data_IF_972844335203
#
_entry.id   IF_972844335203
#
_cell.length_a   1.000
_cell.length_b   1.000
_cell.length_c   1.000
_cell.angle_alpha   90.00
_cell.angle_beta   90.00
_cell.angle_gamma   90.00
#
_symmetry.space_group_name_H-M   'P 1'
#
loop_
_entity.id
_entity.type
_entity.pdbx_description
1 polymer ?
#
# COMPACT_ATOMS: atom_id res chain seq x y z
N UNK A 1 -10.91 7.75 18.02
CA UNK A 1 -10.88 7.17 17.42
C UNK A 1 -11.96 7.22 16.02
N UNK A 2 -11.86 7.58 14.51
CA UNK A 2 -12.99 7.30 13.16
C UNK A 2 -12.75 6.02 13.44
N UNK A 3 -14.16 5.42 13.24
CA UNK A 3 -14.33 3.85 13.15
C UNK A 3 -13.56 3.33 11.87
N UNK A 4 -12.66 2.20 11.90
CA UNK A 4 -12.77 2.37 10.11
C UNK A 4 -13.81 1.27 8.87
N UNK A 5 -13.57 2.27 7.68
CA UNK A 5 -14.78 1.98 6.77
C UNK A 5 -15.01 0.15 6.99
N UNK A 6 -13.47 -0.45 6.71
CA UNK A 6 -13.92 -2.12 6.80
C UNK A 6 -15.18 -2.48 8.13
N UNK A 7 -14.90 -2.09 8.75
CA UNK A 7 -15.49 -2.40 10.52
C UNK A 7 -16.75 -1.85 10.61
N UNK A 8 -16.93 -0.87 9.29
CA UNK A 8 -18.77 -0.74 8.82
C UNK A 8 -18.96 -1.74 7.66
N UNK A 9 -18.36 -1.79 6.91
CA UNK A 9 -18.79 -2.93 5.96
C UNK A 9 -19.41 -4.00 6.55
N UNK A 10 -18.69 -5.07 7.21
CA UNK A 10 -18.45 -5.98 8.41
C UNK A 10 -19.65 -6.19 9.03
N UNK A 11 -19.52 -4.95 10.21
CA UNK A 11 -20.94 -4.80 10.78
C UNK A 11 -22.28 -4.61 10.19
N UNK A 12 -22.33 -4.12 8.52
CA UNK A 12 -23.81 -3.10 8.19
C UNK A 12 -24.20 -4.53 7.45
N UNK A 13 -25.88 -4.97 7.89
CA UNK A 13 -26.81 -5.87 7.98
C UNK A 13 -26.49 -6.20 6.71
N UNK A 14 -26.64 -5.61 5.58
CA UNK A 14 -26.56 -5.08 4.39
C UNK A 14 -25.65 -4.45 3.57
N UNK A 15 -24.50 -4.97 2.76
CA UNK A 15 -23.98 -4.22 2.06
C UNK A 15 -24.56 -4.55 0.64
N UNK A 16 -24.92 -3.32 -0.51
CA UNK A 16 -25.66 -3.62 -1.33
C UNK A 16 -24.97 -4.14 -2.56
N UNK A 17 -25.05 -5.75 -3.20
CA UNK A 17 -24.18 -6.27 -4.76
C UNK A 17 -22.98 -7.22 -3.71
N UNK A 18 -22.70 -7.15 -2.21
CA UNK A 18 -22.13 -7.64 -1.44
C UNK A 18 -22.56 -8.94 -1.00
N UNK A 19 -21.83 -10.29 -1.22
CA UNK A 19 -22.55 -11.55 -0.59
C UNK A 19 -21.56 -11.99 0.67
N UNK A 20 -22.28 -12.91 1.62
CA UNK A 20 -21.83 -13.37 2.39
C UNK A 20 -20.15 -14.05 2.80
N UNK A 21 -19.78 -14.68 1.30
CA UNK A 21 -18.34 -14.77 1.30
C UNK A 21 -17.51 -13.65 0.80
N UNK A 22 -18.15 -12.99 0.33
CA UNK A 22 -16.81 -11.56 0.35
C UNK A 22 -17.16 -10.75 1.53
N UNK A 23 -18.16 -10.69 2.49
CA UNK A 23 -17.91 -10.10 4.12
C UNK A 23 -17.14 -10.69 5.21
N UNK A 24 -17.11 -12.43 4.99
CA UNK A 24 -16.01 -13.33 5.85
C UNK A 24 -14.46 -12.91 5.23
N UNK A 25 -14.28 -12.88 3.86
CA UNK A 25 -12.93 -12.43 3.58
C UNK A 25 -12.54 -11.26 3.82
N UNK A 26 -13.56 -10.01 3.94
CA UNK A 26 -13.17 -8.43 4.36
C UNK A 26 -12.63 -8.67 5.78
N UNK A 27 -12.70 -9.77 6.94
CA UNK A 27 -12.54 -9.77 8.02
C UNK A 27 -10.88 -10.69 8.57
N UNK A 28 -10.67 -11.29 7.08
CA UNK A 28 -9.30 -11.49 7.00
C UNK A 28 -7.94 -10.42 6.64
N UNK A 29 -8.59 -9.14 5.98
CA UNK A 29 -8.12 -8.43 5.23
C UNK A 29 -6.84 -8.04 6.14
N UNK A 30 -5.83 -7.60 5.75
CA UNK A 30 -4.93 -7.05 6.39
C UNK A 30 -5.12 -5.09 5.45
N UNK A 31 -5.56 -4.31 6.43
CA UNK A 31 -6.14 -3.24 6.35
C UNK A 31 -4.66 -2.14 6.37
N UNK A 32 -4.96 -1.35 5.07
CA UNK A 32 -4.15 -0.38 5.06
C UNK A 32 -4.51 1.37 4.64
N UNK A 33 -4.40 1.84 5.98
CA UNK A 33 -5.31 3.43 5.99
C UNK A 33 -4.40 4.35 5.04
N UNK A 34 -4.83 4.90 4.33
CA UNK A 34 -4.42 5.76 3.29
C UNK A 34 -4.81 7.07 3.65
N UNK A 35 -3.67 7.75 4.73
CA UNK A 35 -4.36 9.43 4.49
C UNK A 35 -3.41 10.13 3.66
N UNK A 36 -4.13 11.22 3.45
CA UNK A 36 -3.47 12.62 2.96
C UNK A 36 -2.63 12.20 1.51
N UNK A 37 -3.01 11.02 1.15
CA UNK A 37 -2.76 11.25 -0.26
C UNK A 37 -2.86 11.38 -1.60
N UNK A 38 -3.95 11.78 -1.55
CA UNK A 38 -5.03 11.85 -2.48
C UNK A 38 -4.46 13.33 -3.46
N UNK A 39 -4.13 14.04 -2.69
CA UNK A 39 -4.08 15.32 -3.66
C UNK A 39 -2.60 15.54 -4.35
N UNK A 40 -1.94 14.37 -3.88
CA UNK A 40 -0.28 13.78 -4.30
C UNK A 40 -0.59 13.30 -5.53
N UNK A 41 -2.03 11.66 -5.74
CA UNK A 41 -1.67 11.31 -6.78
C UNK A 41 -2.27 11.77 -7.92
N UNK A 42 -0.89 12.17 -9.14
CA UNK A 42 -1.78 11.89 -10.39
C UNK A 42 -2.94 12.13 -11.13
N UNK A 43 -3.83 12.59 -11.45
CA UNK A 43 -5.15 11.75 -12.15
C UNK A 43 -4.78 10.84 -13.17
N UNK A 44 -3.88 11.06 -13.88
CA UNK A 44 -2.69 10.16 -14.92
C UNK A 44 -2.21 9.22 -14.34
N UNK A 45 -1.58 8.53 -13.79
CA UNK A 45 -0.05 8.01 -13.64
C UNK A 45 0.49 7.08 -15.17
N UNK A 46 1.20 7.63 -15.55
CA UNK A 46 1.62 6.55 -16.22
C UNK A 46 2.20 5.06 -15.63
N UNK A 47 1.67 3.88 -16.41
CA UNK A 47 2.17 3.25 -15.34
C UNK A 47 2.99 2.42 -15.78
N UNK A 48 4.24 2.82 -16.33
CA UNK A 48 5.79 2.26 -16.97
C UNK A 48 6.81 3.05 -15.81
N UNK A 49 5.90 4.40 -14.86
CA UNK A 49 7.19 4.98 -13.81
C UNK A 49 6.51 4.12 -12.66
N UNK A 50 5.42 3.86 -12.26
CA UNK A 50 5.24 2.63 -11.09
C UNK A 50 6.13 1.97 -11.02
N UNK A 51 6.85 2.10 -9.33
CA UNK A 51 7.89 0.68 -8.90
C UNK A 51 7.26 0.07 -9.33
N UNK A 52 8.25 -1.46 -9.60
CA UNK A 52 7.64 -3.19 -9.74
C UNK A 52 7.29 -3.11 -7.96
N UNK A 53 6.14 -4.26 -8.81
CA UNK A 53 5.25 -4.49 -7.65
C UNK A 53 5.85 -6.05 -7.25
N UNK A 54 5.80 -6.06 -6.11
CA UNK A 54 5.91 -7.70 -5.34
C UNK A 54 4.82 -8.68 -5.13
N UNK A 55 3.95 -9.27 -5.90
CA UNK A 55 2.80 -9.36 -5.02
C UNK A 55 3.24 -10.81 -5.00
N UNK A 56 2.91 -11.63 -3.79
CA UNK A 56 0.96 -11.66 -3.27
C UNK A 56 0.62 -11.06 -2.70
N UNK A 57 -0.58 -10.08 -2.63
CA UNK A 57 -0.94 -8.90 -1.74
C UNK A 57 -2.42 -9.50 -1.14
N UNK A 58 -2.75 -10.78 -1.03
CA UNK A 58 -3.51 -11.39 -0.56
C UNK A 58 -4.27 -10.54 0.74
N UNK A 59 -5.82 -10.55 0.60
CA UNK A 59 -6.68 -10.10 1.45
C UNK A 59 -5.81 -8.51 1.52
N UNK A 60 -5.57 -7.98 1.05
CA UNK A 60 -4.87 -6.51 1.42
C UNK A 60 -6.36 -6.14 1.17
N UNK A 61 -6.69 -4.79 2.28
CA UNK A 61 -7.70 -3.88 1.81
C UNK A 61 -6.88 -2.18 2.11
N UNK A 62 -7.45 -1.24 1.06
CA UNK A 62 -6.75 -0.10 1.40
C UNK A 62 -7.90 0.95 1.66
N UNK A 63 -8.02 1.49 2.84
CA UNK A 63 -9.51 2.26 2.64
C UNK A 63 -8.61 4.14 2.67
N UNK A 64 -9.32 5.02 2.31
CA UNK A 64 -9.36 6.35 2.66
C UNK A 64 -10.56 7.13 2.71
N UNK A 65 -10.69 8.30 3.00
CA UNK A 65 -11.91 9.37 3.27
C UNK A 65 -11.47 10.82 2.16
N UNK A 66 -12.49 10.84 1.85
CA UNK A 66 -12.66 11.97 1.08
C UNK A 66 -13.37 12.61 1.94
N UNK A 67 -12.76 14.75 2.11
CA UNK A 67 -13.77 15.21 2.62
C UNK A 67 -14.54 16.18 1.02
N UNK A 68 -15.53 16.03 1.05
CA UNK A 68 -16.55 16.37 0.47
C UNK A 68 -16.55 17.57 0.74
N UNK A 69 -15.91 19.17 0.25
CA UNK A 69 -16.46 19.92 0.51
C UNK A 69 -17.99 20.85 0.15
N UNK A 70 -18.01 21.67 0.86
CA UNK A 70 -20.18 21.99 0.36
C UNK A 70 -19.80 22.39 -1.57
N UNK A 71 -20.65 22.50 -2.13
CA UNK A 71 -21.13 22.92 -3.66
C UNK A 71 -20.74 24.18 -3.70
N UNK A 72 -20.78 25.43 -2.47
CA UNK A 72 -20.10 26.80 -2.38
C UNK A 72 -18.59 27.01 -2.52
N UNK A 73 -17.82 25.81 -2.19
CA UNK A 73 -16.59 26.25 -2.19
C UNK A 73 -15.65 25.22 -3.42
N UNK A 74 -16.33 24.76 -4.20
CA UNK A 74 -15.82 24.24 -5.24
C UNK A 74 -15.72 24.85 -6.33
N UNK A 75 -14.46 24.98 -6.98
CA UNK A 75 -14.46 25.75 -7.94
C UNK A 75 -15.14 25.66 -9.60
N UNK A 76 -15.38 26.71 -10.28
CA UNK A 76 -16.63 26.73 -11.30
C UNK A 76 -16.12 25.89 -12.65
N UNK A 77 -15.19 25.20 -12.54
CA UNK A 77 -14.31 24.46 -13.50
C UNK A 77 -14.49 23.15 -13.29
N UNK A 78 -15.07 22.50 -11.75
CA UNK A 78 -14.89 21.28 -11.95
C UNK A 78 -16.20 20.49 -11.93
N UNK A 79 -17.17 21.35 -12.81
CA UNK A 79 -18.39 21.07 -13.22
C UNK A 79 -18.62 20.24 -14.70
N UNK A 80 -17.65 20.10 -15.13
CA UNK A 80 -17.35 19.53 -16.43
C UNK A 80 -17.11 18.11 -16.56
N UNK A 81 -16.56 17.47 -15.35
CA UNK A 81 -16.16 15.87 -15.27
C UNK A 81 -17.17 15.19 -14.49
N UNK A 82 -18.27 15.38 -13.93
CA UNK A 82 -19.71 14.64 -13.49
C UNK A 82 -20.80 14.89 -14.08
N UNK A 83 -21.84 14.37 -14.13
CA UNK A 83 -23.50 14.24 -14.54
C UNK A 83 -23.83 15.40 -13.43
N UNK A 84 -25.07 16.12 -13.74
CA UNK A 84 -25.57 17.05 -12.63
C UNK A 84 -26.14 15.86 -11.30
N UNK A 85 -26.43 14.69 -12.20
CA UNK A 85 -27.36 14.10 -11.33
C UNK A 85 -26.14 13.26 -10.66
N UNK A 86 -24.91 12.51 -10.53
CA UNK A 86 -24.31 12.46 -10.35
C UNK A 86 -23.52 13.15 -8.90
N UNK A 87 -23.79 14.46 -8.96
CA UNK A 87 -22.72 16.21 -8.50
C UNK A 87 -23.78 15.63 -7.31
N UNK A 88 -25.44 15.99 -7.87
CA UNK A 88 -26.08 15.45 -6.46
C UNK A 88 -26.26 14.69 -5.71
N UNK A 89 -25.96 13.41 -6.58
CA UNK A 89 -26.10 11.96 -5.20
C UNK A 89 -24.67 12.34 -4.44
N UNK A 90 -23.51 12.59 -5.17
CA UNK A 90 -22.01 12.93 -4.27
C UNK A 90 -22.14 14.03 -3.49
N UNK A 91 -22.83 14.85 -3.67
CA UNK A 91 -22.63 16.46 -3.11
C UNK A 91 -23.66 16.94 -1.86
N UNK A 92 -24.68 16.33 -2.49
CA UNK A 92 -25.93 16.26 -1.30
C UNK A 92 -25.91 15.41 -0.26
N UNK A 93 -24.66 14.83 -0.40
CA UNK A 93 -24.38 14.17 1.09
C UNK A 93 -23.34 14.90 1.66
N UNK A 94 -23.56 15.69 2.73
CA UNK A 94 -22.92 16.72 3.24
C UNK A 94 -22.11 15.57 4.72
N UNK A 95 -20.38 15.73 4.19
CA UNK A 95 -20.26 14.79 5.13
C UNK A 95 -18.19 13.84 4.54
N UNK A 96 -18.09 12.94 5.83
CA UNK A 96 -16.47 12.01 4.65
C UNK A 96 -17.60 10.77 3.59
N UNK A 97 -17.07 10.80 2.63
CA UNK A 97 -17.22 9.96 1.47
C UNK A 97 -15.93 9.14 1.60
N UNK A 98 -16.06 7.57 2.01
CA UNK A 98 -15.40 6.84 2.45
C UNK A 98 -15.29 5.84 1.43
N UNK A 99 -13.81 5.31 1.14
CA UNK A 99 -13.94 4.82 -0.33
C UNK A 99 -12.74 3.47 0.66
N UNK A 100 -12.67 2.13 -0.20
CA UNK A 100 -12.65 1.39 0.72
C UNK A 100 -12.18 0.02 -1.01
N UNK A 101 -10.76 -0.12 -1.08
CA UNK A 101 -10.51 -1.24 -2.35
C UNK A 101 -9.85 -2.44 -1.73
N UNK A 102 -10.81 -3.72 -2.14
CA UNK A 102 -9.95 -5.09 -1.73
C UNK A 102 -9.03 -5.09 -3.02
N UNK A 103 -7.85 -5.99 -2.55
CA UNK A 103 -6.42 -5.96 -3.44
C UNK A 103 -6.75 -7.49 -3.10
N UNK A 104 -6.91 -8.10 -4.36
CA UNK A 104 -6.31 -9.49 -4.19
C UNK A 104 -5.47 -10.08 -5.45
N UNK A 105 -4.79 -10.99 -5.35
CA UNK A 105 -3.83 -11.43 -6.39
C UNK A 105 -4.02 -12.58 -6.40
N UNK A 106 -3.74 -13.36 -7.96
CA UNK A 106 -3.77 -14.64 -8.61
C UNK A 106 -2.44 -14.39 -9.62
N UNK A 107 -1.69 -15.80 -9.09
CA UNK A 107 -0.19 -15.92 -9.86
C UNK A 107 -0.87 -16.80 -10.99
N UNK A 108 -0.23 -16.22 -12.25
CA UNK A 108 -0.52 -16.89 -13.47
C UNK A 108 1.09 -17.44 -14.09
N UNK A 109 0.72 -18.87 -14.43
CA UNK A 109 2.21 -19.94 -14.17
C UNK A 109 2.94 -18.98 -15.37
N UNK A 110 2.77 -18.80 -16.55
CA UNK A 110 4.00 -18.23 -17.12
C UNK A 110 3.29 -16.71 -17.91
N UNK A 111 2.79 -15.97 -17.12
CA UNK A 111 2.35 -14.40 -17.31
C UNK A 111 2.28 -13.25 -15.85
N UNK A 112 2.91 -14.19 -15.12
CA UNK A 112 3.20 -13.14 -14.20
C UNK A 112 2.09 -13.46 -12.84
N UNK A 113 1.30 -11.91 -12.53
CA UNK A 113 0.47 -11.96 -11.48
C UNK A 113 -1.16 -11.14 -12.21
N UNK A 114 -2.02 -11.79 -11.98
CA UNK A 114 -3.41 -11.10 -12.60
C UNK A 114 -3.95 -10.16 -10.43
N UNK A 115 -4.14 -8.53 -10.35
CA UNK A 115 -4.22 -8.31 -9.37
C UNK A 115 -5.64 -7.75 -9.51
N UNK A 116 -6.88 -8.38 -8.90
CA UNK A 116 -7.77 -7.75 -8.60
C UNK A 116 -8.85 -6.48 -7.53
N UNK A 117 -9.26 -5.50 -8.47
CA UNK A 117 -9.71 -4.39 -7.12
C UNK A 117 -10.78 -4.86 -7.29
N UNK A 118 -11.68 -4.95 -6.18
CA UNK A 118 -13.10 -5.21 -5.94
C UNK A 118 -13.47 -3.25 -4.56
N UNK A 119 -14.27 -2.58 -5.47
CA UNK A 119 -14.36 -1.24 -4.89
C UNK A 119 -15.37 -0.71 -3.94
N UNK A 120 -15.27 -0.38 -2.75
CA UNK A 120 -16.69 -0.19 -1.82
C UNK A 120 -16.60 1.63 -1.37
N UNK A 121 -17.51 2.12 -1.47
CA UNK A 121 -17.80 3.39 -0.87
C UNK A 121 -18.83 3.62 0.16
N UNK A 122 -19.36 4.62 1.02
CA UNK A 122 -20.43 5.23 1.61
C UNK A 122 -21.30 6.39 0.38
N UNK A 123 -22.35 6.32 -0.15
CA UNK A 123 -23.05 7.19 -0.36
C UNK A 123 -24.16 7.94 0.37
N UNK A 124 -24.36 8.97 1.12
CA UNK A 124 -25.59 9.62 1.47
C UNK A 124 -25.46 9.31 2.91
N UNK A 125 -26.33 8.76 3.66
CA UNK A 125 -26.36 8.41 4.91
C UNK A 125 -25.57 7.68 5.03
N UNK A 126 -24.08 7.26 4.70
CA UNK A 126 -23.22 6.20 5.02
C UNK A 126 -23.79 4.63 4.80
N UNK A 127 -24.42 4.26 3.90
CA UNK A 127 -24.77 3.21 3.14
C UNK A 127 -23.37 2.61 2.67
N UNK A 128 -22.90 1.69 2.92
CA UNK A 128 -21.83 0.97 1.99
C UNK A 128 -22.45 0.28 1.27
N UNK A 129 -21.64 0.70 -0.08
CA UNK A 129 -21.89 0.53 -1.53
C UNK A 129 -21.04 -0.83 -1.52
N UNK A 130 -21.11 -1.58 -2.54
CA UNK A 130 -19.54 -2.32 -3.40
C UNK A 130 -19.93 -2.25 -4.66
N UNK A 131 -19.33 -1.75 -5.36
CA UNK A 131 -19.29 -1.50 -6.51
C UNK A 131 -19.38 -2.97 -7.72
N UNK A 132 -20.10 -2.66 -9.04
CA UNK A 132 -20.24 -4.36 -10.04
C UNK A 132 -18.83 -3.68 -10.49
N UNK A 133 -18.46 -2.93 -10.29
CA UNK A 133 -17.19 -2.75 -11.41
C UNK A 133 -15.81 -3.68 -10.78
N UNK A 134 -15.12 -4.31 -11.38
CA UNK A 134 -13.85 -5.05 -10.88
C UNK A 134 -12.64 -4.68 -11.94
N UNK A 135 -11.42 -3.87 -11.52
CA UNK A 135 -10.47 -3.92 -12.48
C UNK A 135 -9.41 -5.32 -12.46
N UNK A 136 -8.97 -5.82 -13.61
CA UNK A 136 -8.00 -6.80 -13.58
C UNK A 136 -6.71 -6.06 -14.13
N UNK A 137 -5.97 -5.80 -13.13
CA UNK A 137 -4.39 -5.43 -13.98
C UNK A 137 -3.13 -6.91 -13.95
N UNK A 138 -2.66 -7.15 -15.14
CA UNK A 138 -1.88 -8.35 -14.98
C UNK A 138 -0.37 -7.45 -14.85
N UNK A 139 0.54 -7.97 -14.14
CA UNK A 139 2.19 -7.47 -13.88
C UNK A 139 2.69 -9.11 -14.49
N UNK A 140 3.93 -8.46 -15.33
CA UNK A 140 4.93 -9.73 -15.89
C UNK A 140 5.81 -10.26 -14.42
N UNK A 141 6.63 -11.26 -14.94
CA UNK A 141 7.31 -12.07 -13.34
C UNK A 141 8.08 -10.89 -13.21
N UNK A 142 8.76 -9.94 -13.78
CA UNK A 142 10.23 -8.79 -13.21
C UNK A 142 8.63 -7.74 -12.32
N UNK A 143 7.67 -8.05 -11.95
CA UNK A 143 6.83 -7.21 -11.32
C UNK A 143 6.26 -5.68 -11.75
N UNK A 144 6.61 -5.65 -13.64
CA UNK A 144 6.22 -4.60 -14.09
C UNK A 144 4.44 -4.56 -14.93
N UNK A 145 3.95 -3.26 -14.88
CA UNK A 145 2.92 -3.13 -15.19
C UNK A 145 2.38 -3.62 -16.74
N UNK A 146 1.65 -4.64 -17.11
CA UNK A 146 1.36 -4.75 -18.64
C UNK A 146 0.20 -4.06 -19.38
N UNK A 147 -1.04 -4.38 -18.25
CA UNK A 147 -2.19 -4.03 -18.87
C UNK A 147 -3.21 -3.98 -17.83
N UNK A 148 -4.40 -3.67 -17.81
CA UNK A 148 -5.47 -3.09 -17.49
C UNK A 148 -6.46 -3.61 -18.03
N UNK A 149 -7.63 -3.99 -17.41
CA UNK A 149 -8.80 -4.58 -18.23
C UNK A 149 -10.08 -4.21 -16.97
N UNK A 150 -10.99 -3.33 -17.58
CA UNK A 150 -11.80 -3.12 -16.84
C UNK A 150 -13.53 -4.15 -17.38
N UNK A 151 -13.57 -4.55 -15.86
CA UNK A 151 -14.92 -5.55 -15.80
C UNK A 151 -16.16 -5.12 -15.44
N UNK A 152 -16.91 -4.92 -16.17
CA UNK A 152 -18.26 -4.06 -15.51
C UNK A 152 -19.26 -5.98 -15.28
N UNK A 153 -19.69 -6.02 -13.98
CA UNK A 153 -20.46 -7.20 -13.64
C UNK A 153 -22.28 -7.10 -14.84
N UNK A 154 -21.77 -8.34 -15.49
CA UNK A 154 -23.24 -8.36 -16.20
C UNK A 154 -24.52 -8.47 -15.28
N UNK A 155 -25.68 -8.28 -15.87
CA UNK A 155 -26.56 -8.45 -15.00
C UNK A 155 -27.10 -7.56 -13.79
N UNK A 156 -26.50 -6.54 -14.14
CA UNK A 156 -27.42 -5.66 -12.72
C UNK A 156 -28.57 -4.89 -12.86
N UNK A 157 -29.00 -4.44 -11.46
CA UNK A 157 -30.30 -3.90 -11.88
C UNK A 157 -30.02 -2.27 -13.03
N UNK A 158 -30.50 -1.93 -13.45
CA UNK A 158 -30.35 -0.83 -14.80
C UNK A 158 -29.79 0.68 -13.90
N UNK A 159 -30.54 0.65 -12.47
CA UNK A 159 -29.87 1.38 -11.65
C UNK A 159 -28.43 1.80 -11.22
N UNK A 160 -27.80 0.48 -11.32
CA UNK A 160 -26.40 0.09 -10.39
C UNK A 160 -25.52 -0.35 -11.99
N UNK A 161 -26.14 -0.02 -13.15
CA UNK A 161 -25.37 -0.20 -14.32
C UNK A 161 -25.18 1.17 -15.05
N UNK A 162 -26.58 1.68 -14.98
CA UNK A 162 -26.26 3.80 -15.23
C UNK A 162 -25.28 3.93 -14.60
N UNK A 163 -24.96 3.94 -12.90
CA UNK A 163 -24.14 4.46 -12.17
C UNK A 163 -22.53 3.52 -12.87
N UNK A 164 -22.59 2.45 -12.99
CA UNK A 164 -21.41 1.99 -13.64
C UNK A 164 -20.59 2.37 -14.50
N UNK A 165 -21.27 2.89 -15.75
CA UNK A 165 -21.15 3.46 -16.88
C UNK A 165 -20.24 4.61 -16.52
N UNK A 166 -21.50 5.90 -15.84
CA UNK A 166 -20.65 6.91 -15.61
C UNK A 166 -19.60 6.88 -14.77
N UNK A 167 -19.01 6.57 -13.68
CA UNK A 167 -18.17 6.02 -12.84
C UNK A 167 -16.63 5.97 -14.14
N UNK A 168 -17.01 4.85 -14.64
CA UNK A 168 -15.83 4.61 -15.47
C UNK A 168 -15.39 5.76 -16.60
N UNK A 169 -16.58 6.29 -16.66
CA UNK A 169 -16.20 7.44 -17.84
C UNK A 169 -15.87 8.52 -16.97
N UNK A 170 -15.98 9.07 -15.54
CA UNK A 170 -15.65 9.93 -14.69
C UNK A 170 -14.33 9.81 -13.81
N UNK A 171 -13.87 9.00 -14.38
CA UNK A 171 -12.16 8.60 -13.61
C UNK A 171 -12.09 8.27 -12.33
N UNK A 172 -13.46 8.03 -11.37
CA UNK A 172 -13.07 7.84 -10.55
C UNK A 172 -12.56 6.81 -9.64
N UNK A 173 -13.00 5.61 -10.22
CA UNK A 173 -12.27 4.30 -10.07
C UNK A 173 -10.86 4.34 -10.47
N UNK A 174 -10.64 4.99 -11.37
CA UNK A 174 -9.24 5.25 -11.67
C UNK A 174 -8.63 5.84 -11.11
N UNK A 175 -8.57 6.76 -9.92
CA UNK A 175 -7.94 7.61 -8.78
C UNK A 175 -8.37 6.57 -7.79
N UNK A 176 -9.26 6.12 -7.92
CA UNK A 176 -8.83 4.51 -6.83
C UNK A 176 -7.93 3.78 -6.75
N UNK A 177 -7.73 3.51 -8.28
CA UNK A 177 -6.48 2.55 -8.47
C UNK A 177 -5.26 3.26 -8.18
N UNK A 178 -5.07 4.55 -8.99
CA UNK A 178 -3.66 4.91 -8.38
C UNK A 178 -3.38 5.24 -7.37
N UNK A 179 -4.67 5.52 -6.04
CA UNK A 179 -3.98 5.26 -5.14
C UNK A 179 -3.55 4.27 -4.31
N UNK A 180 -4.50 3.16 -4.83
CA UNK A 180 -3.88 2.05 -4.03
C UNK A 180 -2.16 1.38 -5.31
N UNK A 181 -1.67 2.00 -6.17
CA UNK A 181 -0.84 1.57 -6.81
C UNK A 181 0.27 2.41 -6.03
N UNK A 182 -0.26 3.74 -6.11
CA UNK A 182 0.78 4.67 -5.08
C UNK A 182 0.86 4.33 -3.92
N UNK A 183 -0.27 3.90 -3.14
CA UNK A 183 0.50 3.23 -1.72
C UNK A 183 1.00 1.88 -1.67
N UNK A 184 1.13 0.96 -2.65
CA UNK A 184 1.82 -0.29 -3.20
C UNK A 184 3.13 0.63 -3.08
N UNK A 185 3.54 0.82 -4.21
CA UNK A 185 4.77 1.77 -4.52
C UNK A 185 5.53 1.97 -3.19
N UNK A 186 4.69 3.33 -2.53
CA UNK A 186 5.27 3.73 -1.31
C UNK A 186 5.66 2.54 -0.42
N UNK A 187 5.07 1.60 0.02
CA UNK A 187 5.42 0.09 0.35
C UNK A 187 6.62 0.17 0.13
N UNK A 188 7.05 -0.32 -0.86
CA UNK A 188 8.44 -0.70 -1.72
C UNK A 188 9.44 0.62 -1.36
N UNK A 189 9.29 1.41 -0.75
CA UNK A 189 10.06 2.82 -0.21
C UNK A 189 10.82 2.62 0.43
N UNK A 190 12.06 2.00 1.00
CA UNK A 190 12.80 2.53 2.21
C UNK A 190 12.38 3.52 3.47
N UNK A 191 11.77 4.73 2.95
CA UNK A 191 11.80 5.51 3.77
C UNK A 191 10.37 5.28 4.10
N UNK A 192 9.72 4.64 4.14
CA UNK A 192 8.28 4.23 4.68
C UNK A 192 8.22 3.47 5.31
N UNK A 193 7.27 3.18 6.63
CA UNK A 193 7.42 2.25 7.74
C UNK A 193 6.05 1.63 7.63
N UNK A 194 5.65 0.75 8.38
CA UNK A 194 3.87 0.44 8.58
C UNK A 194 3.74 0.67 10.38
N UNK A 195 2.99 1.38 10.66
CA UNK A 195 2.39 1.49 11.50
C UNK A 195 1.62 0.61 12.22
N UNK A 196 1.54 -0.45 13.02
CA UNK A 196 0.22 -1.24 13.50
C UNK A 196 -0.34 -0.26 14.72
N UNK A 197 -1.47 -0.08 14.25
CA UNK A 197 -2.32 0.58 15.34
C UNK A 197 -3.79 -0.13 15.04
N UNK A 198 -4.34 -0.38 16.19
CA UNK A 198 -6.00 -0.67 16.90
C UNK A 198 -5.66 -2.00 17.08
N UNK A 199 -6.72 -3.09 17.59
CA UNK A 199 -6.42 -4.30 18.27
C UNK A 199 -6.85 -4.46 19.64
N UNK A 200 -7.20 -5.53 19.94
CA UNK A 200 -7.66 -5.45 21.49
C UNK A 200 -6.31 -5.46 22.39
N UNK A 201 -6.45 -4.45 23.38
CA UNK A 201 -5.26 -4.04 24.34
C UNK A 201 -4.43 -5.40 24.82
N UNK A 202 -3.34 -5.49 24.62
CA UNK A 202 -2.73 -6.40 25.08
C UNK A 202 -2.89 -6.26 26.58
N UNK A 203 -3.20 -7.85 27.21
CA UNK A 203 -3.60 -7.82 28.55
C UNK A 203 -5.23 -7.76 29.53
N UNK A 204 -6.02 -7.13 28.52
CA UNK A 204 -7.73 -7.39 29.47
C UNK A 204 -8.45 -8.24 28.51
N UNK A 205 -8.50 -9.62 29.88
CA UNK A 205 -9.74 -10.37 29.70
C UNK A 205 -10.62 -10.41 28.74
N UNK A 206 -11.35 -11.16 28.10
CA UNK A 206 -12.05 -11.10 26.73
C UNK A 206 -13.15 -10.97 27.46
N UNK A 207 -13.95 -9.73 27.11
CA UNK A 207 -15.31 -9.07 27.37
C UNK A 207 -16.16 -9.92 26.36
N UNK A 208 -17.15 -10.55 26.88
CA UNK A 208 -18.32 -11.15 25.76
C UNK A 208 -18.96 -10.08 24.99
N UNK A 209 -18.91 -8.78 25.45
CA UNK A 209 -19.60 -7.97 24.55
C UNK A 209 -18.45 -7.12 23.61
N UNK A 210 -17.21 -7.13 23.31
CA UNK A 210 -16.19 -6.26 22.98
C UNK A 210 -16.90 -6.20 20.88
N UNK A 211 -16.99 -5.29 20.94
CA UNK A 211 -17.10 -5.36 19.39
C UNK A 211 -15.49 -5.52 18.72
N UNK A 212 -15.49 -5.88 17.53
CA UNK A 212 -14.39 -6.86 17.00
C UNK A 212 -13.87 -5.28 16.80
N UNK A 213 -12.42 -4.94 16.87
CA UNK A 213 -11.99 -3.62 16.30
C UNK A 213 -10.63 -4.51 15.51
N UNK A 214 -10.57 -4.02 14.51
CA UNK A 214 -9.28 -4.55 13.23
C UNK A 214 -8.24 -3.92 13.40
N UNK A 215 -7.08 -4.46 13.41
CA UNK A 215 -5.85 -4.23 13.69
C UNK A 215 -5.43 -3.35 12.40
N UNK A 216 -4.67 -2.46 12.01
CA UNK A 216 -4.43 -1.76 10.70
C UNK A 216 -3.27 -1.01 10.60
N UNK A 217 -2.66 -0.61 9.75
CA UNK A 217 -1.35 -0.40 9.44
C UNK A 217 -1.25 1.18 8.95
N UNK A 218 -0.99 1.46 9.80
CA UNK A 218 -0.88 3.38 9.18
C UNK A 218 0.84 3.59 8.09
N UNK A 219 0.83 4.34 6.88
CA UNK A 219 1.77 3.91 6.15
C UNK A 219 2.74 5.34 6.79
N UNK A 220 3.59 5.18 7.23
CA UNK A 220 4.44 6.68 7.92
C UNK A 220 5.41 7.52 6.77
N UNK A 221 5.63 7.86 6.37
CA UNK A 221 6.89 8.71 5.49
C UNK A 221 7.73 9.08 6.52
N UNK A 222 9.09 8.57 6.41
CA UNK A 222 10.43 8.91 7.03
C UNK A 222 11.13 9.79 6.35
N UNK A 223 11.77 10.78 6.84
CA UNK A 223 12.57 11.60 6.39
C UNK A 223 13.76 10.66 5.61
N UNK A 224 14.06 10.81 4.59
CA UNK A 224 15.71 9.90 3.71
C UNK A 224 17.13 10.30 5.37
N UNK A 225 17.21 11.06 5.69
CA UNK A 225 17.88 11.39 6.51
C UNK A 225 17.92 10.56 7.93
N UNK A 226 16.41 10.19 8.28
CA UNK A 226 16.63 9.21 9.43
C UNK A 226 16.42 8.04 8.79
N UNK A 227 16.15 7.46 7.65
CA UNK A 227 16.44 6.28 7.10
C UNK A 227 17.79 5.94 7.41
N UNK A 228 18.55 6.93 6.20
CA UNK A 228 20.35 7.03 6.33
C UNK A 228 20.97 6.88 7.73
N UNK A 229 19.99 8.08 8.61
CA UNK A 229 20.78 7.60 10.18
C UNK A 229 20.49 6.71 10.92
N UNK A 230 19.06 5.50 10.47
CA UNK A 230 18.92 4.00 10.85
C UNK A 230 19.69 3.09 10.30
N UNK A 231 19.80 3.73 8.80
CA UNK A 231 21.06 2.41 7.88
C UNK A 231 22.43 2.56 8.37
N UNK A 232 22.71 3.73 8.77
CA UNK A 232 24.27 4.14 8.86
C UNK A 232 24.59 4.26 10.50
N UNK A 233 24.01 4.55 11.36
CA UNK A 233 23.95 4.62 12.88
C UNK A 233 23.32 2.93 13.74
N UNK A 234 22.55 2.19 12.29
CA UNK A 234 21.64 1.21 13.37
C UNK A 234 21.34 1.56 14.98
N UNK A 235 21.07 2.79 15.01
CA UNK A 235 21.67 3.39 16.85
C UNK A 235 23.06 2.56 17.11
N UNK A 236 24.31 3.36 16.92
CA UNK A 236 25.03 3.38 18.26
C UNK A 236 24.27 4.84 18.42
N UNK A 237 23.10 4.73 19.78
CA UNK A 237 24.37 5.32 21.19
C UNK A 237 25.45 4.77 21.36
N UNK A 238 26.13 5.93 21.95
CA UNK A 238 27.50 5.78 21.63
C UNK A 238 28.13 4.14 22.19
N UNK A 239 27.77 3.13 21.85
CA UNK A 239 28.20 1.68 21.83
C UNK A 239 29.25 1.43 20.72
N UNK A 240 30.31 1.47 21.76
CA UNK A 240 31.52 0.92 20.76
C UNK A 240 30.80 -0.74 20.81
N UNK A 241 31.32 -0.90 19.95
CA UNK A 241 30.53 -2.06 19.05
C UNK A 241 31.71 -3.37 19.35
N UNK A 242 31.67 -4.72 19.63
CA UNK A 242 32.25 -5.24 19.92
C UNK A 242 33.63 -5.81 18.59
N UNK A 243 34.88 -6.20 19.07
CA UNK A 243 35.66 -6.08 18.04
C UNK A 243 35.63 -7.10 17.33
N UNK A 244 35.71 -7.23 15.92
CA UNK A 244 35.48 -8.21 15.29
C UNK A 244 36.21 -7.70 13.95
N UNK A 245 36.54 -9.11 12.87
CA UNK A 245 37.10 -8.72 11.68
C UNK A 245 36.10 -8.92 10.30
N UNK A 246 36.40 -7.45 9.65
CA UNK A 246 35.54 -7.17 8.30
C UNK A 246 36.35 -7.77 7.13
N UNK A 247 35.84 -8.37 6.51
CA UNK A 247 36.19 -8.93 5.38
C UNK A 247 36.41 -8.18 4.27
N UNK A 248 37.87 -8.37 3.47
CA UNK A 248 38.11 -8.07 2.28
C UNK A 248 36.98 -7.79 0.75
N UNK A 249 36.41 -6.90 0.48
CA UNK A 249 35.92 -6.71 -0.53
C UNK A 249 36.30 -5.50 -1.71
N UNK A 250 35.75 -5.87 -2.93
CA UNK A 250 36.18 -4.84 -3.93
C UNK A 250 34.73 -3.52 -3.46
N UNK A 251 35.05 -2.55 -3.81
CA UNK A 251 34.39 -1.11 -3.85
C UNK A 251 34.65 0.04 -4.96
N UNK A 252 33.70 -0.04 -5.94
CA UNK A 252 33.45 1.27 -7.23
C UNK A 252 33.33 1.98 -7.01
N UNK A 253 34.45 3.09 -7.43
CA UNK A 253 34.03 4.59 -7.39
C UNK A 253 34.38 4.89 -8.89
N UNK A 254 32.61 6.13 -9.24
CA UNK A 254 32.34 6.36 -10.23
C UNK A 254 33.17 8.01 -9.91
N UNK A 255 32.96 8.32 -11.84
CA UNK A 255 33.37 9.77 -12.08
C UNK A 255 33.15 10.73 -11.07
N UNK A 256 31.21 10.70 -10.68
CA UNK A 256 30.48 11.37 -9.71
C UNK A 256 31.42 11.55 -8.36
N UNK A 257 31.60 10.17 -7.78
CA UNK A 257 31.55 9.77 -6.57
C UNK A 257 33.19 9.50 -6.90
N UNK A 258 34.10 9.63 -7.20
CA UNK A 258 35.49 9.22 -6.90
C UNK A 258 36.47 9.62 -5.76
N UNK A 259 36.92 8.05 -5.15
CA UNK A 259 37.98 8.06 -4.36
C UNK A 259 38.96 9.04 -3.95
N UNK A 260 38.40 9.47 -2.90
CA UNK A 260 39.55 11.29 -2.45
C UNK A 260 38.74 11.69 -3.36
N UNK A 261 38.31 11.87 -4.16
CA UNK A 261 37.51 13.11 -4.55
C UNK A 261 38.53 13.21 -6.09
N UNK A 262 39.41 12.12 -6.51
CA UNK A 262 40.44 11.85 -7.55
C UNK A 262 40.32 10.53 -8.30
N UNK A 263 40.07 9.42 -8.17
CA UNK A 263 40.24 8.29 -8.33
C UNK A 263 39.33 7.48 -8.62
N UNK A 264 39.18 6.78 -9.98
CA UNK A 264 37.77 6.00 -10.63
C UNK A 264 38.32 4.47 -10.91
N UNK A 265 37.66 3.82 -10.49
CA UNK A 265 38.09 2.51 -11.07
C UNK A 265 37.23 1.66 -9.47
N UNK A 266 37.63 -0.09 -9.56
CA UNK A 266 37.18 -0.77 -8.59
C UNK A 266 38.54 -0.84 -7.96
N UNK A 267 38.76 -0.82 -6.80
CA UNK A 267 39.35 -0.90 -5.49
C UNK A 267 39.71 -1.96 -4.69
N UNK A 268 40.19 -2.98 -4.24
CA UNK A 268 40.27 -3.81 -3.27
C UNK A 268 40.63 -3.25 -1.95
N UNK A 269 39.77 -3.01 -0.92
CA UNK A 269 39.39 -3.12 0.36
C UNK A 269 39.94 -4.21 1.30
N UNK A 270 40.86 -4.31 2.04
CA UNK A 270 41.43 -6.02 3.03
C UNK A 270 40.92 -5.55 3.96
N UNK A 271 40.84 -7.08 4.36
CA UNK A 271 40.02 -7.18 5.68
C UNK A 271 40.76 -6.58 6.93
N UNK A 272 40.08 -6.44 7.60
CA UNK A 272 40.88 -5.12 8.95
C UNK A 272 39.98 -5.68 10.38
N UNK A 273 40.32 -5.60 11.33
CA UNK A 273 39.86 -5.11 12.35
C UNK A 273 38.90 -4.36 13.15
N UNK A 274 37.35 -4.32 13.40
CA UNK A 274 36.80 -2.50 13.67
C UNK A 274 36.03 -3.22 14.99
N UNK A 275 35.92 -1.80 16.23
CA UNK A 275 35.30 -2.35 16.95
C UNK A 275 36.32 -2.18 18.02
N UNK A 276 35.71 -2.60 19.31
CA UNK A 276 36.96 -2.41 20.84
C UNK A 276 36.67 -3.77 21.31
N UNK A 277 37.72 -4.29 21.71
CA UNK A 277 37.91 -5.40 22.64
C UNK A 277 36.96 -5.54 24.31
N UNK A 278 36.96 -4.43 24.70
CA UNK A 278 36.18 -3.85 25.72
C UNK A 278 34.77 -4.58 26.00
N UNK A 279 34.36 -4.21 24.70
CA UNK A 279 32.86 -4.75 24.66
C UNK A 279 32.34 -6.03 24.19
N UNK A 280 33.65 -6.69 24.31
CA UNK A 280 33.52 -8.40 23.66
C UNK A 280 34.33 -8.56 22.50
N UNK A 281 34.66 -9.94 22.15
CA UNK A 281 35.08 -10.34 20.49
C UNK A 281 33.75 -10.93 19.98
N UNK A 282 33.58 -10.50 18.98
CA UNK A 282 32.46 -11.56 17.54
C UNK A 282 33.73 -12.66 16.90
N UNK A 283 33.69 -13.56 17.30
CA UNK A 283 34.01 -14.72 16.33
C UNK A 283 33.10 -15.12 15.20
N UNK A 284 33.45 -15.37 14.11
CA UNK A 284 32.65 -15.84 13.06
C UNK A 284 33.62 -17.20 12.26
N UNK A 285 33.25 -18.55 12.76
CA UNK A 285 33.06 -19.45 12.51
C UNK A 285 32.11 -19.78 10.56
N UNK A 286 32.68 -20.08 9.98
CA UNK A 286 32.12 -20.53 8.95
C UNK A 286 32.40 -22.23 8.82
N UNK A 287 30.88 -22.53 8.68
CA UNK A 287 30.67 -23.76 8.54
C UNK A 287 30.87 -24.35 6.60
N UNK A 288 31.49 -24.48 6.39
CA UNK A 288 31.41 -24.94 4.66
C UNK A 288 31.11 -26.30 4.07
N UNK A 289 29.48 -26.46 4.20
CA UNK A 289 29.10 -27.94 3.79
C UNK A 289 29.70 -28.11 2.44
N UNK A 290 30.41 -29.04 1.88
CA UNK A 290 30.84 -29.57 1.11
C UNK A 290 29.85 -29.73 0.45
N UNK A 291 29.56 -29.43 -0.93
CA UNK A 291 28.06 -30.31 -1.87
C UNK A 291 29.12 -31.75 -1.66
N UNK A 292 28.39 -32.81 -1.41
CA UNK A 292 28.63 -34.34 -0.88
C UNK A 292 28.29 -34.99 -2.49
N UNK A 293 29.16 -35.79 -2.96
CA UNK A 293 28.95 -36.30 -4.17
C UNK A 293 27.55 -36.92 -4.61
N UNK A 294 27.35 -36.22 -6.06
CA UNK A 294 26.45 -37.43 -6.99
C UNK A 294 27.08 -36.18 -8.30
#
# INVERSE_FOLDING_TARGET
MKKLFIDTLISSPKINGCDDETRNHLRECRVFLVQNILPTVENEIEFSNLPRLAPPYENSWFEWTYNVQKRDDVPDDFSGLLDEHMLDLMLNSEGDTRVGVKLSTKRNDDKGWSLYFQFFMTMGNNTPLMFPIAYITSINEDGYFVEIKKYIRHGLPPVLNSLAGEMVDNDIVQQGINTVFYALGLLNCKNIITIERGGPPIGIKRNRHRKWTHRHYVLQIRTMREVTKIEHDGESINSEISFHFCRGHFKTYSAEKPLFGKFIGDFWWDAHARGSIKKGIVTKDYNINSPEND
#
